data_IF_185829239723
#
_entry.id   IF_185829239723
#
_cell.length_a   1.000
_cell.length_b   1.000
_cell.length_c   1.000
_cell.angle_alpha   90.00
_cell.angle_beta   90.00
_cell.angle_gamma   90.00
#
_symmetry.space_group_name_H-M   'P 1'
#
loop_
_entity.id
_entity.type
_entity.pdbx_description
1 polymer ?
#
# COMPACT_ATOMS: atom_id res chain seq x y z
N UNK A 1 -4.46 13.10 -24.26
CA UNK A 1 -3.54 13.39 -22.73
C UNK A 1 -1.70 13.95 -23.13
N UNK A 2 -2.02 14.94 -22.85
CA UNK A 2 -0.46 15.76 -22.87
C UNK A 2 0.64 14.98 -21.66
N UNK A 3 1.54 14.63 -21.98
CA UNK A 3 2.45 14.29 -20.91
C UNK A 3 2.64 14.63 -19.94
N UNK A 4 2.27 15.63 -19.64
CA UNK A 4 2.50 16.41 -18.39
C UNK A 4 1.04 15.65 -17.55
N UNK A 5 -0.09 15.91 -18.34
CA UNK A 5 -1.15 14.79 -16.84
C UNK A 5 -0.81 13.31 -16.62
N UNK A 6 -0.24 13.28 -17.50
CA UNK A 6 0.80 11.46 -16.85
C UNK A 6 1.63 11.41 -15.59
N UNK A 7 1.91 12.37 -15.58
CA UNK A 7 2.80 12.98 -14.51
C UNK A 7 2.53 13.33 -13.28
N UNK A 8 1.28 14.30 -13.58
CA UNK A 8 0.60 14.67 -12.55
C UNK A 8 -0.33 13.54 -11.85
N UNK A 9 -0.68 12.66 -12.96
CA UNK A 9 -1.56 11.39 -12.55
C UNK A 9 -0.39 9.97 -11.14
N UNK A 10 0.59 10.20 -12.14
CA UNK A 10 2.20 9.16 -10.51
C UNK A 10 2.04 10.31 -9.51
N UNK A 11 2.30 11.96 -9.47
CA UNK A 11 2.49 12.43 -8.33
C UNK A 11 1.38 12.25 -7.29
N UNK A 12 -0.14 12.02 -8.13
CA UNK A 12 -1.49 11.52 -7.24
C UNK A 12 -1.07 10.27 -6.23
N UNK A 13 -0.64 9.64 -7.48
CA UNK A 13 -0.17 8.35 -6.54
C UNK A 13 0.93 8.11 -5.48
N UNK A 14 1.85 9.15 -5.75
CA UNK A 14 2.90 8.91 -4.86
C UNK A 14 1.88 9.92 -3.53
N UNK A 15 1.53 11.14 -3.60
CA UNK A 15 1.00 11.67 -2.35
C UNK A 15 -0.71 10.81 -1.70
N UNK A 16 -1.22 9.68 -2.29
CA UNK A 16 -2.42 8.56 -2.09
C UNK A 16 -1.06 7.72 -1.15
N UNK A 17 0.07 7.20 -1.77
CA UNK A 17 0.81 6.05 -0.77
C UNK A 17 2.32 7.10 0.44
N UNK A 18 1.88 8.00 -0.32
CA UNK A 18 2.20 9.34 1.49
C UNK A 18 1.44 9.26 2.92
N UNK A 19 0.36 9.34 2.35
CA UNK A 19 -1.05 9.22 2.98
C UNK A 19 -1.20 8.14 3.83
N UNK A 20 -1.05 6.57 2.60
CA UNK A 20 -1.14 5.40 3.37
C UNK A 20 0.30 4.81 4.44
N UNK A 21 1.21 5.21 4.05
CA UNK A 21 2.40 5.13 4.99
C UNK A 21 1.94 5.98 6.75
N UNK A 22 1.68 7.46 6.26
CA UNK A 22 1.39 7.81 7.55
C UNK A 22 0.06 7.20 8.45
N UNK A 23 -1.24 6.66 7.71
CA UNK A 23 -2.19 5.63 8.22
C UNK A 23 -1.04 4.34 8.91
N UNK A 24 -0.56 4.06 7.82
CA UNK A 24 0.29 2.66 8.65
C UNK A 24 1.07 3.07 10.14
N UNK A 25 1.43 4.18 9.92
CA UNK A 25 2.13 4.67 11.05
C UNK A 25 0.86 4.82 12.06
N UNK A 26 0.36 5.56 12.00
CA UNK A 26 -0.80 6.04 13.21
C UNK A 26 -1.60 4.47 13.36
N UNK A 27 -1.15 3.48 12.77
CA UNK A 27 -2.13 2.09 12.67
C UNK A 27 -3.75 2.12 12.70
N UNK A 28 -3.98 3.03 12.08
CA UNK A 28 -5.19 3.30 11.52
C UNK A 28 -5.51 2.27 10.30
N UNK A 29 -5.52 1.11 10.54
CA UNK A 29 -6.05 0.24 8.79
C UNK A 29 -7.34 0.44 8.50
N UNK A 30 -8.68 1.35 8.94
CA UNK A 30 -9.70 1.76 8.44
C UNK A 30 -9.33 2.75 7.58
N UNK A 31 -8.54 3.82 7.77
CA UNK A 31 -7.90 4.52 6.58
C UNK A 31 -7.11 4.24 5.64
N UNK A 32 -6.09 3.11 6.09
CA UNK A 32 -5.25 2.34 5.22
C UNK A 32 -6.06 1.60 4.03
N UNK A 33 -6.99 0.85 4.93
CA UNK A 33 -8.25 0.36 3.66
C UNK A 33 -8.56 1.13 2.77
N UNK A 34 -8.94 2.50 2.86
CA UNK A 34 -10.07 3.19 2.05
C UNK A 34 -8.76 4.07 1.29
N UNK A 35 -7.45 4.34 1.64
CA UNK A 35 -6.28 4.67 0.87
C UNK A 35 -5.86 4.07 -0.48
N UNK A 36 -6.23 2.17 0.43
CA UNK A 36 -6.03 1.49 -0.91
C UNK A 36 -6.81 1.29 -2.03
N UNK A 37 -8.08 1.58 -2.07
CA UNK A 37 -8.78 1.48 -3.20
C UNK A 37 -8.62 2.95 -3.23
N UNK A 38 -8.27 3.86 -3.28
CA UNK A 38 -8.26 4.74 -3.91
C UNK A 38 -6.97 4.73 -4.85
N UNK A 39 -5.75 4.33 -4.21
CA UNK A 39 -4.41 4.01 -5.01
C UNK A 39 -4.87 3.13 -6.36
N UNK A 40 -5.59 2.04 -6.01
CA UNK A 40 -5.89 0.97 -7.25
C UNK A 40 -6.47 1.94 -8.31
N UNK A 41 -7.71 2.94 -7.85
CA UNK A 41 -8.37 2.81 -9.22
C UNK A 41 -7.52 4.60 -9.64
N UNK A 42 -6.47 5.19 -9.44
CA UNK A 42 -5.50 5.78 -9.83
C UNK A 42 -4.72 4.84 -10.69
N UNK A 43 -3.78 4.05 -10.17
CA UNK A 43 -2.81 3.08 -11.59
C UNK A 43 -3.74 2.34 -12.21
N UNK A 44 -5.04 2.18 -12.29
CA UNK A 44 -5.85 1.80 -13.16
C UNK A 44 -6.39 2.85 -14.02
N UNK A 45 -6.28 4.12 -13.82
CA UNK A 45 -6.13 5.64 -15.06
C UNK A 45 -4.83 5.60 -15.64
N UNK A 46 -3.99 5.36 -15.05
CA UNK A 46 -2.40 5.32 -15.23
C UNK A 46 -2.10 4.33 -16.30
N UNK A 47 -2.90 3.34 -16.05
CA UNK A 47 -2.98 1.84 -17.19
C UNK A 47 -3.53 2.17 -18.29
N UNK A 48 -4.70 2.67 -18.24
CA UNK A 48 -5.61 2.57 -19.32
C UNK A 48 -5.07 4.04 -19.90
N UNK A 49 -4.11 5.32 -19.49
CA UNK A 49 -3.76 6.18 -20.39
C UNK A 49 -2.37 5.41 -20.77
N UNK A 50 -2.16 4.43 -21.65
CA UNK A 50 -1.07 3.94 -22.01
C UNK A 50 -0.32 4.87 -23.54
N UNK A 51 -0.04 5.78 -23.08
CA UNK A 51 0.51 7.31 -24.07
C UNK A 51 1.97 6.89 -23.56
N UNK A 52 2.72 5.54 -23.64
CA UNK A 52 3.90 6.00 -23.20
C UNK A 52 5.11 6.14 -24.26
N UNK A 53 4.62 6.30 -25.34
CA UNK A 53 5.41 6.61 -26.49
C UNK A 53 5.66 8.16 -26.76
N UNK A 54 4.95 8.85 -26.07
CA UNK A 54 5.22 10.57 -25.78
C UNK A 54 6.14 11.12 -25.19
N UNK A 55 7.01 10.40 -24.33
CA UNK A 55 7.29 10.88 -23.05
C UNK A 55 8.71 11.48 -23.81
N UNK A 56 8.71 12.91 -23.82
CA UNK A 56 10.42 13.32 -23.76
C UNK A 56 11.70 12.49 -22.30
N UNK A 57 12.76 12.97 -22.70
CA UNK A 57 13.71 11.41 -21.76
C UNK A 57 13.32 12.97 -20.60
N UNK A 58 13.35 13.67 -20.10
CA UNK A 58 13.17 14.33 -18.66
C UNK A 58 11.84 14.29 -18.32
N UNK A 59 11.14 14.01 -18.73
CA UNK A 59 9.91 13.59 -18.30
C UNK A 59 9.99 12.09 -17.77
N UNK A 60 10.90 11.25 -18.49
CA UNK A 60 10.77 9.40 -18.12
C UNK A 60 10.94 9.67 -17.00
N UNK A 61 12.52 10.64 -16.83
CA UNK A 61 13.31 10.61 -15.21
C UNK A 61 12.64 10.95 -14.04
N UNK A 62 11.61 12.43 -14.40
CA UNK A 62 10.70 11.95 -13.46
C UNK A 62 9.57 11.34 -12.96
N UNK A 63 9.30 10.51 -14.01
CA UNK A 63 8.49 9.16 -13.86
C UNK A 63 9.05 7.76 -13.54
N UNK A 64 10.54 7.82 -13.24
CA UNK A 64 11.26 7.05 -12.28
C UNK A 64 11.53 7.29 -11.23
N UNK A 65 11.71 9.07 -11.04
CA UNK A 65 12.00 9.47 -9.80
C UNK A 65 10.66 8.93 -9.04
N UNK A 66 9.36 9.14 -9.83
CA UNK A 66 8.14 9.01 -8.63
C UNK A 66 7.70 7.68 -8.49
N UNK A 67 8.38 6.64 -8.97
CA UNK A 67 8.34 4.82 -8.95
C UNK A 67 8.79 4.89 -8.40
N UNK A 68 9.65 5.29 -7.89
CA UNK A 68 11.32 4.84 -6.97
C UNK A 68 10.61 5.28 -5.47
N UNK A 69 10.09 6.44 -5.58
CA UNK A 69 9.15 6.84 -4.39
C UNK A 69 8.03 6.23 -3.62
N UNK A 70 7.18 5.89 -4.75
CA UNK A 70 6.19 5.07 -4.21
C UNK A 70 6.51 3.62 -3.43
N UNK A 71 7.70 3.29 -4.47
CA UNK A 71 8.17 1.57 -3.72
C UNK A 71 8.85 1.67 -2.21
N UNK A 72 9.00 2.72 -2.45
CA UNK A 72 10.25 3.07 -0.97
C UNK A 72 9.13 3.19 0.02
N UNK A 73 7.84 3.59 -0.02
CA UNK A 73 6.79 4.45 0.99
C UNK A 73 6.09 2.63 1.18
N UNK A 74 5.77 1.69 0.11
CA UNK A 74 5.38 0.77 0.02
C UNK A 74 6.18 -0.33 0.78
N UNK A 75 7.55 -0.31 0.90
CA UNK A 75 8.59 -0.81 1.85
C UNK A 75 8.15 -0.27 2.88
N UNK A 76 7.99 0.18 3.84
CA UNK A 76 8.27 1.28 4.78
C UNK A 76 6.60 0.39 5.34
N UNK A 77 5.82 0.71 4.75
CA UNK A 77 4.05 0.15 4.89
C UNK A 77 4.41 -1.30 5.12
N UNK A 78 4.98 -1.78 4.42
CA UNK A 78 5.27 -3.34 5.05
C UNK A 78 5.71 -3.44 6.00
N UNK A 79 7.28 -2.95 6.43
CA UNK A 79 8.18 -3.01 7.65
C UNK A 79 7.22 -2.68 8.46
N UNK A 80 5.92 -1.72 8.54
CA UNK A 80 5.33 -1.50 9.75
C UNK A 80 3.95 -2.58 9.47
N UNK A 81 3.60 -3.00 8.69
CA UNK A 81 2.04 -3.89 8.80
C UNK A 81 2.52 -5.57 8.90
N UNK A 82 3.90 -5.91 8.61
CA UNK A 82 4.24 -7.13 8.77
C UNK A 82 4.40 -7.78 9.79
N UNK A 83 5.03 -7.02 11.07
CA UNK A 83 5.14 -7.67 12.58
C UNK A 83 3.98 -7.61 13.21
N UNK A 84 3.16 -6.80 12.75
CA UNK A 84 1.51 -6.41 13.44
C UNK A 84 1.01 -7.85 13.10
N UNK A 85 0.78 -7.93 11.44
CA UNK A 85 0.41 -9.34 11.30
C UNK A 85 0.61 -10.84 11.37
N UNK A 86 2.09 -10.88 11.55
CA UNK A 86 2.86 -11.69 11.97
C UNK A 86 1.93 -12.45 14.06
N UNK A 87 2.23 -10.98 14.41
CA UNK A 87 1.59 -10.75 16.07
C UNK A 87 0.03 -11.76 16.01
N UNK A 88 -0.47 -10.84 15.34
CA UNK A 88 -2.08 -11.11 15.16
C UNK A 88 -2.08 -12.80 15.00
N UNK A 89 -1.48 -13.67 13.73
CA UNK A 89 -1.49 -15.14 13.74
C UNK A 89 -1.08 -15.76 14.67
N UNK A 90 0.05 -15.55 15.63
CA UNK A 90 0.36 -15.91 16.75
C UNK A 90 -0.73 -16.14 17.76
N UNK A 91 -1.29 -14.68 17.94
CA UNK A 91 -2.42 -14.47 19.35
C UNK A 91 -3.58 -15.29 18.91
N UNK A 92 -3.82 -15.51 17.59
CA UNK A 92 -4.98 -16.45 17.09
C UNK A 92 -4.40 -17.77 16.94
N UNK A 93 -3.75 -18.45 16.93
CA UNK A 93 -3.19 -19.65 17.15
C UNK A 93 -2.87 -20.10 18.52
N UNK A 94 -2.61 -18.86 19.46
CA UNK A 94 -2.88 -19.04 20.97
C UNK A 94 -3.95 -19.62 22.01
N UNK A 95 -5.18 -18.60 20.99
CA UNK A 95 -6.51 -18.79 21.82
C UNK A 95 -7.67 -20.13 21.33
N UNK A 96 -6.84 -20.22 19.79
CA UNK A 96 -7.35 -21.51 19.35
C UNK A 96 -6.25 -22.95 20.23
N UNK A 97 -5.28 -23.10 21.24
CA UNK A 97 -5.30 -23.59 21.38
C UNK A 97 -5.26 -23.88 22.78
N UNK A 98 -5.53 -22.44 23.92
CA UNK A 98 -6.60 -22.57 24.85
C UNK A 98 -7.96 -23.38 24.77
N UNK A 99 -8.73 -23.36 24.03
CA UNK A 99 -9.73 -23.90 23.81
C UNK A 99 -9.83 -25.28 23.94
N UNK A 100 -8.90 -25.67 23.25
CA UNK A 100 -9.16 -26.93 22.87
C UNK A 100 -8.58 -27.32 24.70
N UNK A 101 -7.81 -27.13 25.46
CA UNK A 101 -7.26 -27.44 26.67
C UNK A 101 -8.61 -27.38 27.70
N UNK A 102 -9.28 -26.48 27.58
CA UNK A 102 -10.85 -26.22 28.35
C UNK A 102 -11.92 -27.34 28.03
N UNK A 103 -11.59 -28.08 26.75
CA UNK A 103 -12.39 -29.25 26.71
C UNK A 103 -11.82 -30.82 27.10
N UNK A 104 -10.62 -30.55 27.50
CA UNK A 104 -10.27 -32.05 27.55
C UNK A 104 -9.87 -32.44 29.41
N UNK A 105 -9.99 -30.84 30.44
CA UNK A 105 -10.03 -30.59 31.38
C UNK A 105 -11.25 -30.52 32.17
N UNK A 106 -12.60 -30.78 31.70
CA UNK A 106 -14.21 -30.64 31.66
C UNK A 106 -14.69 -31.69 32.13
N UNK A 107 -14.05 -33.06 32.37
CA UNK A 107 -14.27 -34.42 32.96
C UNK A 107 -14.28 -34.48 34.64
#
# INVERSE_FOLDING_TARGET
MESNDVISLYENVACITDKMLCAAQLRDWEALSELESDCSREVEKIQSSDSISLLTPELRQKKIRVIQHILANDRQIRDITEPWMAELQQLMRSSSTSMKLNKTYAV
#
